data_IF_606286488284
#
_entry.id   IF_606286488284
#
_cell.length_a   1.000
_cell.length_b   1.000
_cell.length_c   1.000
_cell.angle_alpha   90.00
_cell.angle_beta   90.00
_cell.angle_gamma   90.00
#
_symmetry.space_group_name_H-M   'P 1'
#
loop_
_entity.id
_entity.type
_entity.pdbx_description
1 polymer ?
#
# COMPACT_ATOMS: atom_id res chain seq x y z
N UNK A 1 -13.67 2.48 -45.92
CA UNK A 1 -12.59 1.41 -45.21
C UNK A 1 -12.08 2.41 -43.52
N UNK A 2 -11.89 1.45 -43.00
CA UNK A 2 -12.14 1.62 -41.46
C UNK A 2 -10.86 1.74 -41.30
N UNK A 3 -9.98 2.50 -40.25
CA UNK A 3 -8.93 1.62 -39.06
C UNK A 3 -8.72 2.78 -38.20
N UNK A 4 -9.74 2.59 -37.28
CA UNK A 4 -9.71 2.82 -35.95
C UNK A 4 -8.15 2.42 -35.37
N UNK A 5 -7.56 3.26 -34.80
CA UNK A 5 -6.39 2.79 -33.90
C UNK A 5 -6.83 2.60 -32.69
N UNK A 6 -6.94 1.26 -32.20
CA UNK A 6 -7.53 1.45 -30.90
C UNK A 6 -6.98 1.25 -29.84
N UNK A 7 -7.75 1.66 -28.58
CA UNK A 7 -7.01 1.97 -27.19
C UNK A 7 -5.66 1.12 -27.03
N UNK A 8 -4.34 1.52 -26.66
CA UNK A 8 -3.87 0.80 -25.79
C UNK A 8 -4.28 0.12 -24.81
N UNK A 9 -3.61 -0.80 -24.40
CA UNK A 9 -4.45 -1.64 -23.09
C UNK A 9 -4.36 -0.52 -22.53
N UNK A 10 -5.28 -0.43 -21.28
CA UNK A 10 -5.22 0.61 -20.14
C UNK A 10 -4.47 -0.38 -19.10
N UNK A 11 -3.41 0.33 -18.58
CA UNK A 11 -2.49 -0.40 -17.46
C UNK A 11 -4.05 -1.34 -16.42
N UNK A 12 -3.97 -2.58 -16.92
CA UNK A 12 -5.10 -3.19 -16.05
C UNK A 12 -4.11 -3.04 -14.84
N UNK A 13 -4.31 -1.90 -13.83
CA UNK A 13 -4.26 -2.38 -12.61
C UNK A 13 -4.81 -3.66 -11.77
N UNK A 14 -3.62 -4.19 -11.88
CA UNK A 14 -3.01 -5.40 -10.87
C UNK A 14 -2.79 -4.64 -9.67
N UNK A 15 -3.83 -4.48 -8.75
CA UNK A 15 -3.71 -3.95 -7.46
C UNK A 15 -2.41 -4.35 -7.15
N UNK A 16 -0.96 -3.96 -7.45
CA UNK A 16 -0.15 -4.48 -6.62
C UNK A 16 0.39 -4.03 -5.27
N UNK A 17 0.07 -5.13 -4.32
CA UNK A 17 0.23 -5.29 -2.97
C UNK A 17 1.20 -4.74 -2.88
N UNK A 18 1.36 -3.58 -2.37
CA UNK A 18 2.19 -2.52 -1.69
C UNK A 18 3.06 -3.40 -0.46
N UNK A 19 2.33 -4.44 -0.13
CA UNK A 19 2.96 -5.11 0.71
C UNK A 19 3.60 -6.16 0.49
N UNK A 20 4.93 -6.89 0.37
CA UNK A 20 5.66 -7.92 -0.25
C UNK A 20 6.64 -8.51 0.88
N UNK A 21 6.83 -9.88 0.31
CA UNK A 21 7.70 -10.22 1.29
C UNK A 21 9.14 -10.85 1.29
N UNK A 22 10.32 -10.24 2.00
CA UNK A 22 11.65 -10.74 1.77
C UNK A 22 11.67 -11.73 2.47
N UNK A 23 12.26 -12.90 2.19
CA UNK A 23 13.09 -14.04 3.14
C UNK A 23 14.29 -13.56 3.29
N UNK A 24 14.46 -13.51 4.76
CA UNK A 24 15.87 -13.25 5.31
C UNK A 24 16.64 -14.44 5.58
N UNK A 25 17.92 -13.49 6.39
CA UNK A 25 18.82 -14.91 6.00
C UNK A 25 18.74 -16.27 6.79
N UNK A 26 17.84 -16.31 7.95
CA UNK A 26 17.14 -17.07 8.45
C UNK A 26 16.24 -18.16 7.66
N UNK A 27 15.93 -17.70 6.80
CA UNK A 27 14.83 -17.91 5.80
C UNK A 27 13.30 -17.91 6.60
N UNK A 28 13.12 -16.72 6.99
CA UNK A 28 12.20 -16.43 7.55
C UNK A 28 11.55 -15.33 6.72
N UNK A 29 9.85 -15.21 6.08
CA UNK A 29 9.13 -14.14 5.54
C UNK A 29 9.02 -13.10 6.32
N UNK A 30 9.95 -11.84 5.40
CA UNK A 30 9.30 -10.40 6.51
C UNK A 30 8.68 -9.80 5.25
N UNK A 31 7.42 -9.05 6.10
CA UNK A 31 6.85 -7.99 5.12
C UNK A 31 7.63 -6.74 4.62
N UNK A 32 8.22 -6.67 3.82
CA UNK A 32 8.25 -4.59 3.38
C UNK A 32 7.57 -4.03 2.36
N UNK A 33 7.52 -3.18 2.07
CA UNK A 33 6.80 -2.23 1.52
C UNK A 33 7.47 -1.69 0.61
N UNK A 34 7.18 -1.92 -1.04
CA UNK A 34 6.96 -1.48 -2.05
C UNK A 34 7.00 -0.44 -2.50
N UNK A 35 7.16 0.03 -3.25
CA UNK A 35 6.95 1.92 -3.70
C UNK A 35 6.42 2.00 -4.81
N UNK A 36 5.01 2.54 -4.91
CA UNK A 36 4.11 2.68 -6.20
C UNK A 36 4.68 2.87 -7.34
N UNK A 37 5.36 4.01 -6.86
CA UNK A 37 6.64 4.84 -7.85
C UNK A 37 7.40 4.23 -8.88
N UNK A 38 8.53 3.77 -8.08
CA UNK A 38 9.50 3.18 -8.72
C UNK A 38 9.86 1.55 -8.42
N UNK A 39 8.88 1.01 -7.93
CA UNK A 39 8.86 -0.62 -7.69
C UNK A 39 9.68 -1.41 -7.12
N UNK A 40 10.96 -0.47 -5.93
CA UNK A 40 11.59 -0.46 -5.90
C UNK A 40 10.91 -1.05 -3.87
N UNK A 41 11.90 -1.88 -2.89
CA UNK A 41 11.46 -1.99 -1.71
C UNK A 41 11.68 -0.73 -1.28
N UNK A 42 10.98 -0.14 -0.09
CA UNK A 42 11.06 1.14 0.57
C UNK A 42 11.87 0.69 1.96
N UNK A 43 13.37 0.63 2.16
CA UNK A 43 13.99 0.40 3.67
C UNK A 43 14.04 1.87 4.53
N UNK A 44 13.60 3.16 4.22
CA UNK A 44 13.73 3.90 4.91
C UNK A 44 12.16 4.34 4.87
N UNK A 45 11.88 3.72 6.49
CA UNK A 45 10.39 3.88 6.56
C UNK A 45 9.73 5.48 6.76
N UNK A 46 10.77 6.26 8.09
CA UNK A 46 10.55 7.33 8.47
C UNK A 46 10.72 8.51 7.13
N UNK A 47 11.20 8.33 6.33
CA UNK A 47 11.67 9.10 5.10
C UNK A 47 10.60 8.81 3.87
N UNK A 48 10.14 7.62 4.15
CA UNK A 48 9.24 7.21 2.96
C UNK A 48 7.88 7.78 3.20
N UNK A 49 7.03 7.98 2.20
CA UNK A 49 5.28 8.57 2.16
C UNK A 49 4.71 7.73 2.01
N UNK A 50 3.19 7.88 3.22
CA UNK A 50 2.39 7.12 2.78
C UNK A 50 1.07 8.23 2.14
N UNK A 51 0.58 8.26 1.28
CA UNK A 51 -0.64 8.76 0.67
C UNK A 51 -2.05 8.25 0.85
N UNK A 52 -3.13 9.28 1.30
CA UNK A 52 -4.43 8.91 1.49
C UNK A 52 -4.99 9.61 0.45
N UNK A 53 -4.76 9.36 -0.91
CA UNK A 53 -5.73 10.38 -1.95
C UNK A 53 -7.14 10.67 -1.62
N UNK A 54 -7.12 11.97 -1.20
CA UNK A 54 -8.28 12.64 -1.79
C UNK A 54 -8.23 13.54 -0.73
N UNK A 55 -8.10 15.24 -1.50
CA UNK A 55 -8.36 16.55 -0.72
C UNK A 55 -10.12 16.54 -0.86
N UNK A 56 -11.10 15.62 -1.33
CA UNK A 56 -12.54 15.97 -1.22
C UNK A 56 -13.05 14.35 -0.93
N UNK A 57 -12.73 13.72 -0.21
CA UNK A 57 -13.57 12.41 -0.11
C UNK A 57 -14.83 12.46 0.52
N UNK A 58 -15.71 11.96 -0.22
CA UNK A 58 -16.63 11.92 0.52
C UNK A 58 -16.70 11.10 1.69
N UNK A 59 -17.93 10.69 2.63
CA UNK A 59 -18.31 9.78 3.40
C UNK A 59 -18.27 8.38 3.04
N UNK A 60 -18.14 7.57 3.39
CA UNK A 60 -17.90 6.16 2.78
C UNK A 60 -17.08 5.93 2.06
N UNK A 61 -16.03 6.82 1.43
CA UNK A 61 -15.47 6.58 0.09
C UNK A 61 -14.22 5.40 0.19
N UNK A 62 -13.74 4.44 0.14
CA UNK A 62 -12.51 3.34 -0.29
C UNK A 62 -11.69 3.92 -0.12
N UNK A 63 -10.50 4.44 0.50
CA UNK A 63 -9.30 5.18 -0.05
C UNK A 63 -8.42 3.74 -0.11
N UNK A 64 -7.34 3.93 -1.11
CA UNK A 64 -6.52 2.73 -1.38
C UNK A 64 -5.22 3.66 -1.05
N UNK A 65 -4.14 3.47 0.28
CA UNK A 65 -3.31 4.15 0.46
C UNK A 65 -1.92 4.09 -0.56
N UNK A 66 -0.77 5.07 -1.13
CA UNK A 66 0.09 4.56 -2.23
C UNK A 66 1.55 5.19 -1.21
N UNK A 67 2.23 3.95 -1.53
CA UNK A 67 3.46 4.43 -0.27
C UNK A 67 4.87 4.90 -1.90
N UNK A 68 5.49 5.70 -1.11
CA UNK A 68 6.65 6.42 -1.84
C UNK A 68 7.61 6.16 -1.43
N UNK A 69 9.06 5.51 -1.92
CA UNK A 69 9.86 5.83 -1.32
C UNK A 69 10.25 7.87 -1.39
N UNK A 70 11.40 8.11 -0.34
CA UNK A 70 12.00 9.51 -0.51
C UNK A 70 11.80 10.23 -2.04
N UNK A 71 12.63 9.73 -2.20
CA UNK A 71 12.88 9.79 -4.21
C UNK A 71 11.99 9.85 -5.07
N UNK A 72 11.07 9.61 -4.91
CA UNK A 72 9.64 9.23 -5.22
C UNK A 72 8.97 10.49 -5.18
N UNK A 73 9.17 10.47 -3.57
CA UNK A 73 8.14 11.81 -3.07
C UNK A 73 8.11 12.91 -3.25
N UNK A 74 9.83 13.30 -2.82
CA UNK A 74 10.62 14.51 -3.44
C UNK A 74 9.82 14.78 -5.29
N UNK A 75 9.56 14.10 -5.72
CA UNK A 75 9.11 14.35 -7.24
C UNK A 75 7.65 14.77 -7.48
N UNK A 76 7.25 14.16 -6.30
CA UNK A 76 5.30 13.96 -6.48
C UNK A 76 5.17 15.59 -5.89
N UNK A 77 5.83 15.78 -5.04
CA UNK A 77 5.43 16.88 -3.61
C UNK A 77 5.90 18.49 -4.49
N UNK A 78 6.56 18.28 -5.98
CA UNK A 78 6.55 19.01 -6.79
C UNK A 78 5.68 19.62 -7.69
N UNK A 79 4.60 18.75 -7.71
CA UNK A 79 3.55 18.36 -9.04
C UNK A 79 2.43 18.21 -8.14
N UNK A 80 1.97 18.13 -7.06
CA UNK A 80 0.56 18.30 -6.20
C UNK A 80 0.83 18.54 -4.81
N UNK A 81 0.65 19.56 -4.59
CA UNK A 81 0.84 19.86 -2.55
C UNK A 81 -0.27 19.91 -1.85
N UNK A 82 -1.27 19.61 -2.57
CA UNK A 82 -2.79 19.62 -1.96
C UNK A 82 -2.91 17.90 -1.42
N UNK A 83 -2.00 17.00 -1.43
CA UNK A 83 -2.03 15.57 -1.47
C UNK A 83 -1.75 15.68 -0.17
N UNK A 84 -3.28 15.09 0.57
CA UNK A 84 -2.86 14.70 2.02
C UNK A 84 -1.83 13.27 2.59
N UNK A 85 -0.50 13.62 2.64
CA UNK A 85 0.45 12.49 2.71
C UNK A 85 0.99 12.17 3.80
N UNK A 86 1.73 11.68 5.04
CA UNK A 86 2.36 11.51 6.01
C UNK A 86 3.47 10.47 5.85
N UNK A 87 4.53 10.11 7.25
CA UNK A 87 5.50 9.40 7.00
C UNK A 87 5.13 8.10 7.02
N UNK A 88 5.75 7.48 6.68
CA UNK A 88 4.91 5.49 6.50
C UNK A 88 4.85 5.20 7.91
N UNK A 89 5.43 5.30 8.70
CA UNK A 89 6.48 4.89 10.01
C UNK A 89 5.05 5.33 10.70
N UNK A 90 4.06 7.09 10.82
CA UNK A 90 2.76 7.43 11.35
C UNK A 90 1.89 6.76 10.36
N UNK A 91 1.67 6.82 9.71
CA UNK A 91 0.62 5.72 8.52
C UNK A 91 0.44 4.19 9.18
N UNK A 92 1.47 3.32 9.68
CA UNK A 92 1.62 2.49 10.29
C UNK A 92 0.93 2.42 11.74
N UNK A 93 1.75 3.14 12.74
CA UNK A 93 1.27 3.80 13.97
C UNK A 93 -0.62 3.96 13.92
N UNK A 94 -1.06 4.97 12.74
CA UNK A 94 -2.68 5.28 12.22
C UNK A 94 -2.80 3.70 12.56
N UNK A 95 -2.82 2.82 11.45
CA UNK A 95 -3.34 1.37 11.39
C UNK A 95 -3.25 0.56 12.27
N UNK A 96 -2.59 0.27 12.82
CA UNK A 96 -2.40 -0.02 14.51
C UNK A 96 -3.11 0.00 15.83
N UNK A 97 -3.23 1.71 15.60
CA UNK A 97 -4.33 2.09 16.44
C UNK A 97 -5.83 1.97 16.06
N UNK A 98 -5.93 2.35 14.96
CA UNK A 98 -7.71 2.43 14.61
C UNK A 98 -8.05 0.76 14.19
N UNK A 99 -7.25 -0.52 13.95
CA UNK A 99 -7.55 -1.88 13.82
C UNK A 99 -7.92 -2.57 15.00
N UNK A 100 -9.51 -2.49 15.33
CA UNK A 100 -9.54 -3.10 16.37
C UNK A 100 -9.59 -4.63 15.70
N UNK A 101 -8.26 -5.38 15.71
CA UNK A 101 -7.92 -6.98 16.58
C UNK A 101 -8.62 -6.95 17.50
N UNK A 102 -10.23 -7.37 17.75
CA UNK A 102 -10.45 -7.99 19.09
C UNK A 102 -10.15 -9.48 19.14
N UNK A 103 -10.40 -10.19 20.14
CA UNK A 103 -9.65 -11.73 20.36
C UNK A 103 -10.97 -12.48 19.73
N UNK A 104 -12.13 -12.16 19.01
CA UNK A 104 -13.16 -13.22 18.83
C UNK A 104 -12.63 -12.89 16.98
N UNK A 105 -11.74 -11.76 16.31
CA UNK A 105 -11.38 -11.92 15.23
C UNK A 105 -10.41 -12.44 15.24
N UNK A 106 -9.58 -12.65 15.63
CA UNK A 106 -8.15 -13.29 15.92
C UNK A 106 -8.01 -14.81 16.15
N UNK A 107 -9.23 -15.03 17.03
CA UNK A 107 -9.74 -16.44 17.14
C UNK A 107 -9.94 -17.26 15.70
N UNK A 108 -11.03 -16.09 15.40
CA UNK A 108 -11.93 -16.94 13.71
C UNK A 108 -10.76 -17.27 12.95
N UNK A 109 -9.67 -16.06 12.65
CA UNK A 109 -8.89 -16.13 11.61
C UNK A 109 -8.35 -17.03 12.38
N UNK A 110 -7.89 -17.80 13.18
CA UNK A 110 -7.27 -18.66 13.94
C UNK A 110 -7.71 -20.12 13.92
N UNK A 111 -9.10 -20.18 13.78
CA UNK A 111 -9.68 -21.12 13.13
C UNK A 111 -9.60 -21.41 11.66
N UNK A 112 -9.50 -20.60 10.73
CA UNK A 112 -9.27 -20.49 9.19
C UNK A 112 -8.39 -21.11 8.82
N UNK A 113 -7.14 -20.05 9.53
CA UNK A 113 -6.37 -21.28 9.23
C UNK A 113 -5.38 -22.58 9.50
N UNK A 114 -6.24 -23.02 10.83
CA UNK A 114 -6.16 -24.10 11.10
C UNK A 114 -7.03 -25.05 9.90
N UNK A 115 -8.34 -24.87 9.68
CA UNK A 115 -8.97 -25.64 8.87
C UNK A 115 -8.58 -25.73 7.19
N UNK A 116 -7.11 -24.49 7.22
CA UNK A 116 -6.88 -24.53 5.45
C UNK A 116 -5.78 -25.31 5.75
N UNK A 117 -4.88 -26.06 6.71
CA UNK A 117 -3.75 -26.42 7.00
C UNK A 117 -4.00 -28.65 7.39
N UNK A 118 -5.33 -28.91 7.12
CA UNK A 118 -5.86 -30.15 6.80
C UNK A 118 -6.65 -30.00 6.10
#
# INVERSE_FOLDING_TARGET
>A
MHSQVAGGPGFRKLGLMALVFEVDQEGHPRPEIRCDGCGAVIKDHAHGVAVLDSSKSKPGTLLEPIFHCQGCAEKEDKNNPDRRSMPIDHFMLYLLNNIQLTPTVLEHAGRQVRDLSN
#
